data_IF_319991891834
#
_entry.id   IF_319991891834
#
_cell.length_a   1.000
_cell.length_b   1.000
_cell.length_c   1.000
_cell.angle_alpha   90.00
_cell.angle_beta   90.00
_cell.angle_gamma   90.00
#
_symmetry.space_group_name_H-M   'P 1'
#
loop_
_entity.id
_entity.type
_entity.pdbx_description
1 polymer ?
#
# COMPACT_ATOMS: atom_id res chain seq x y z
N UNK A 1 6.19 -3.38 -19.18
CA UNK A 1 5.48 -2.91 -17.66
C UNK A 1 4.29 -2.44 -17.73
N UNK A 2 3.05 -2.85 -17.50
CA UNK A 2 1.57 -2.64 -17.78
C UNK A 2 1.57 -0.93 -16.82
N UNK A 3 0.93 -0.40 -17.30
CA UNK A 3 0.82 1.49 -16.85
C UNK A 3 -0.17 1.55 -15.76
N UNK A 4 0.72 1.69 -14.88
CA UNK A 4 -0.43 2.18 -13.61
C UNK A 4 -1.27 3.58 -13.86
N UNK A 5 -2.41 3.48 -13.54
CA UNK A 5 -3.10 4.49 -13.92
C UNK A 5 -3.23 5.30 -12.33
N UNK A 6 -3.76 4.52 -11.12
CA UNK A 6 -3.87 4.97 -9.79
C UNK A 6 -2.55 4.98 -9.55
N UNK A 7 -2.75 5.40 -8.18
CA UNK A 7 -1.22 5.32 -7.46
C UNK A 7 -1.53 5.01 -5.60
N UNK A 8 -1.58 3.97 -5.40
CA UNK A 8 -1.85 3.46 -4.10
C UNK A 8 -0.69 4.05 -3.26
N UNK A 9 -1.10 3.88 -2.19
CA UNK A 9 0.07 4.60 -0.63
C UNK A 9 0.26 3.22 -0.04
N UNK A 10 1.05 2.54 0.56
CA UNK A 10 0.98 1.92 1.48
C UNK A 10 1.80 2.71 2.68
N UNK A 11 1.35 2.30 3.77
CA UNK A 11 1.36 2.61 5.49
C UNK A 11 3.13 2.01 5.58
N UNK A 12 3.21 2.59 6.96
CA UNK A 12 4.46 1.77 7.49
C UNK A 12 4.32 0.18 7.69
N UNK A 13 4.84 -0.48 8.09
CA UNK A 13 5.15 -2.34 8.24
C UNK A 13 6.03 -2.15 9.45
N UNK A 14 5.53 -1.82 10.70
CA UNK A 14 5.77 -1.78 12.09
C UNK A 14 6.59 -3.66 12.25
N UNK A 15 5.86 -4.42 11.57
CA UNK A 15 6.32 -6.04 11.71
C UNK A 15 7.64 -6.23 11.34
N UNK A 16 8.28 -5.77 10.03
CA UNK A 16 9.15 -5.59 9.31
C UNK A 16 10.37 -4.54 9.76
N UNK A 17 10.25 -3.63 10.74
CA UNK A 17 10.78 -2.72 11.18
C UNK A 17 11.20 -3.95 12.77
N UNK A 18 10.30 -4.21 13.60
CA UNK A 18 10.75 -5.09 14.46
C UNK A 18 11.24 -6.40 14.24
N UNK A 19 11.38 -7.08 12.97
CA UNK A 19 12.20 -8.24 13.20
C UNK A 19 13.63 -8.07 12.13
N UNK A 20 13.60 -6.58 11.78
CA UNK A 20 15.24 -6.15 11.68
C UNK A 20 15.67 -6.11 12.83
N UNK A 21 15.19 -5.06 13.65
CA UNK A 21 15.91 -4.86 15.04
C UNK A 21 16.14 -5.74 15.64
N UNK A 22 15.47 -6.58 15.79
CA UNK A 22 15.79 -8.21 16.68
C UNK A 22 16.56 -8.81 16.16
N UNK A 23 16.60 -8.99 14.82
CA UNK A 23 17.59 -9.63 14.40
C UNK A 23 19.03 -8.60 13.94
N UNK A 24 19.09 -7.73 14.72
CA UNK A 24 20.68 -6.78 14.53
C UNK A 24 21.54 -7.39 15.43
N UNK A 25 21.36 -8.11 16.26
CA UNK A 25 21.85 -8.68 17.52
C UNK A 25 22.78 -10.03 17.14
N UNK A 26 22.50 -10.49 15.43
CA UNK A 26 23.28 -11.87 14.77
C UNK A 26 24.01 -11.58 13.78
N UNK A 27 24.27 -10.44 13.97
CA UNK A 27 25.49 -9.57 12.71
C UNK A 27 26.54 -8.67 13.63
N UNK A 28 27.52 -8.46 12.87
CA UNK A 28 28.44 -7.71 13.18
C UNK A 28 28.00 -6.49 13.41
N UNK A 29 29.19 -5.81 14.82
CA UNK A 29 28.79 -4.55 14.95
C UNK A 29 28.77 -3.49 13.39
N UNK A 30 29.64 -3.66 12.56
CA UNK A 30 29.98 -3.21 11.41
C UNK A 30 28.53 -3.12 10.26
N UNK A 31 28.19 -4.19 10.09
CA UNK A 31 26.86 -4.73 9.83
C UNK A 31 25.62 -3.84 10.30
N UNK A 32 25.61 -4.12 11.73
CA UNK A 32 24.47 -3.71 12.50
C UNK A 32 24.60 -1.87 12.07
N UNK A 33 25.71 -1.43 12.33
CA UNK A 33 26.10 0.07 12.20
C UNK A 33 25.57 0.48 10.55
N UNK A 34 25.54 0.06 9.19
CA UNK A 34 24.93 -0.32 8.25
C UNK A 34 23.89 -1.00 7.98
N UNK A 35 22.51 -1.07 9.26
CA UNK A 35 21.12 -1.33 9.45
C UNK A 35 20.88 0.38 9.70
N UNK A 36 20.90 1.51 9.67
CA UNK A 36 20.44 1.98 10.02
C UNK A 36 19.49 2.72 8.76
N UNK A 37 18.21 3.08 9.56
CA UNK A 37 17.21 3.68 8.52
C UNK A 37 17.75 4.91 8.09
N UNK A 38 17.98 4.54 6.47
CA UNK A 38 18.24 5.98 5.38
C UNK A 38 17.19 6.86 6.10
N UNK A 39 17.26 7.79 6.75
CA UNK A 39 16.49 9.02 7.10
C UNK A 39 16.66 10.03 6.47
N UNK A 40 17.56 10.20 5.78
CA UNK A 40 17.64 10.94 4.60
C UNK A 40 17.27 10.63 3.55
N UNK A 41 15.66 11.76 3.11
CA UNK A 41 14.94 11.79 1.75
C UNK A 41 15.99 12.16 1.30
N UNK A 42 17.15 11.69 0.45
CA UNK A 42 17.65 12.50 -1.06
C UNK A 42 16.47 12.15 -2.24
N UNK A 43 16.60 13.57 -3.03
CA UNK A 43 15.79 13.93 -4.02
C UNK A 43 15.24 13.05 -5.18
N UNK A 44 15.98 12.06 -4.56
CA UNK A 44 16.32 11.08 -5.96
C UNK A 44 15.49 9.77 -5.12
N UNK A 45 15.83 10.06 -3.86
CA UNK A 45 14.28 8.36 -3.45
C UNK A 45 13.13 9.20 -2.77
N UNK A 46 12.78 10.15 -3.33
CA UNK A 46 11.08 10.78 -3.92
C UNK A 46 10.22 9.90 -4.54
N UNK A 47 10.75 8.36 -4.49
CA UNK A 47 9.98 7.14 -5.25
C UNK A 47 9.24 6.18 -4.41
N UNK A 48 9.47 6.12 -3.10
CA UNK A 48 9.21 5.02 -2.14
C UNK A 48 7.93 4.71 -1.84
N UNK A 49 6.68 5.18 -2.32
CA UNK A 49 5.49 5.37 -1.90
C UNK A 49 4.17 4.19 -2.94
N UNK A 50 4.80 4.13 -3.90
CA UNK A 50 4.23 3.36 -5.16
C UNK A 50 4.15 2.36 -5.38
N UNK A 51 5.16 1.20 -4.69
CA UNK A 51 5.60 0.24 -5.20
C UNK A 51 5.52 -0.88 -4.53
N UNK A 52 4.95 -0.74 -2.91
CA UNK A 52 4.77 -1.37 -1.79
C UNK A 52 5.57 -1.32 -0.92
N UNK A 53 5.27 -0.76 0.45
CA UNK A 53 6.18 -0.84 2.03
C UNK A 53 6.96 0.22 1.75
N UNK A 54 6.41 1.14 2.47
CA UNK A 54 7.51 2.54 2.57
C UNK A 54 8.82 2.10 3.54
N UNK A 55 8.43 1.23 4.57
CA UNK A 55 9.83 0.62 4.88
C UNK A 55 10.92 -0.23 4.45
N UNK A 56 10.79 -0.58 3.43
CA UNK A 56 11.49 -1.57 2.36
C UNK A 56 12.46 -0.90 1.41
N UNK A 57 12.38 0.78 1.76
CA UNK A 57 13.16 1.42 1.13
C UNK A 57 13.72 2.47 1.94
N UNK A 58 13.52 2.36 3.35
CA UNK A 58 14.07 2.78 4.27
C UNK A 58 15.41 2.23 4.66
N UNK A 59 15.67 0.90 4.73
CA UNK A 59 17.06 0.09 4.41
C UNK A 59 17.38 -0.82 3.66
N UNK A 60 18.80 -0.57 3.75
CA UNK A 60 19.69 -1.51 2.05
C UNK A 60 18.68 -2.71 1.73
N UNK A 61 18.80 -3.15 0.58
CA UNK A 61 19.00 -4.52 0.37
C UNK A 61 19.78 -5.18 0.88
N UNK A 62 21.07 -4.53 0.96
CA UNK A 62 22.10 -5.66 2.15
C UNK A 62 21.88 -5.87 2.83
N UNK A 63 21.06 -5.51 4.12
CA UNK A 63 20.64 -5.32 5.15
C UNK A 63 19.65 -6.90 5.33
N UNK A 64 18.93 -6.84 4.49
CA UNK A 64 18.07 -8.24 4.31
C UNK A 64 18.51 -8.81 3.98
N UNK A 65 19.50 -9.15 3.05
CA UNK A 65 20.57 -10.29 2.80
C UNK A 65 21.05 -10.89 4.07
N UNK A 66 21.80 -10.27 4.48
CA UNK A 66 22.05 -10.21 5.82
C UNK A 66 21.91 -11.06 7.21
N UNK A 67 20.78 -10.29 7.23
CA UNK A 67 19.59 -10.81 8.21
C UNK A 67 18.82 -12.17 7.80
N UNK A 68 18.76 -12.24 6.62
CA UNK A 68 18.40 -13.78 5.95
C UNK A 68 19.43 -14.75 6.15
N UNK A 69 20.37 -14.39 5.88
CA UNK A 69 21.98 -15.33 6.44
C UNK A 69 21.93 -15.51 7.36
N UNK A 70 22.19 -14.87 8.94
CA UNK A 70 22.51 -14.29 9.54
C UNK A 70 20.69 -15.19 10.42
N UNK A 71 19.87 -15.58 9.81
CA UNK A 71 18.64 -15.93 10.81
C UNK A 71 18.89 -17.31 10.49
N UNK A 72 19.38 -17.63 9.24
CA UNK A 72 19.15 -19.25 8.66
C UNK A 72 19.58 -20.07 9.34
N UNK A 73 21.55 -19.74 9.48
CA UNK A 73 22.77 -20.02 9.98
C UNK A 73 21.99 -20.37 12.01
N UNK A 74 21.26 -19.19 12.53
CA UNK A 74 21.05 -19.25 13.73
C UNK A 74 19.93 -20.33 13.71
N UNK A 75 18.72 -20.63 12.70
CA UNK A 75 17.72 -22.12 12.81
C UNK A 75 18.58 -22.90 12.65
N UNK A 76 19.60 -23.41 12.16
CA UNK A 76 19.97 -24.11 11.93
C UNK A 76 20.86 -24.81 13.65
N UNK A 77 21.37 -24.11 14.19
CA UNK A 77 21.85 -24.07 15.39
C UNK A 77 21.06 -24.58 16.71
N UNK A 78 19.92 -23.41 16.60
CA UNK A 78 18.83 -23.35 17.28
C UNK A 78 17.28 -23.02 16.63
N UNK A 79 16.18 -23.73 16.80
CA UNK A 79 14.97 -23.67 16.43
C UNK A 79 14.44 -22.66 17.12
N UNK A 80 14.00 -21.44 16.42
CA UNK A 80 13.05 -20.89 17.26
C UNK A 80 12.02 -19.97 16.38
N UNK A 81 10.61 -20.50 17.19
CA UNK A 81 9.66 -19.91 16.44
C UNK A 81 9.11 -18.72 16.17
N UNK A 82 9.94 -17.14 17.31
CA UNK A 82 9.96 -16.18 16.91
C UNK A 82 11.29 -15.51 15.80
N UNK A 83 12.19 -16.48 15.89
CA UNK A 83 12.75 -16.14 14.68
C UNK A 83 12.91 -16.69 13.08
N UNK A 84 12.17 -18.05 13.18
CA UNK A 84 11.40 -18.25 11.92
C UNK A 84 10.21 -17.02 11.78
N UNK A 85 9.24 -16.82 12.20
CA UNK A 85 8.33 -15.86 12.00
C UNK A 85 9.51 -14.13 11.39
N UNK A 86 10.64 -14.04 12.16
CA UNK A 86 11.17 -12.79 11.64
C UNK A 86 12.22 -13.34 10.00
N UNK A 87 12.53 -14.45 10.55
CA UNK A 87 13.21 -14.66 8.54
C UNK A 87 11.97 -14.65 7.55
N UNK A 88 10.63 -14.96 8.13
CA UNK A 88 9.51 -14.90 6.63
C UNK A 88 9.51 -13.15 6.69
N UNK A 89 9.58 -12.30 7.39
CA UNK A 89 9.48 -11.35 7.46
C UNK A 89 10.22 -10.56 6.20
N UNK A 90 11.74 -10.71 6.84
CA UNK A 90 12.97 -10.26 5.58
C UNK A 90 13.10 -11.36 4.44
N UNK A 91 12.14 -11.92 4.28
CA UNK A 91 12.13 -12.92 3.24
C UNK A 91 11.47 -11.86 2.08
N UNK A 92 9.87 -11.74 2.89
CA UNK A 92 8.89 -10.89 2.02
C UNK A 92 9.54 -9.99 1.80
N UNK A 93 9.91 -8.82 2.41
CA UNK A 93 11.26 -7.94 2.27
C UNK A 93 11.70 -7.94 0.76
N UNK A 94 12.34 -9.03 0.78
CA UNK A 94 13.09 -9.22 -0.31
C UNK A 94 12.79 -9.68 -1.65
N UNK A 95 11.61 -10.64 -1.67
CA UNK A 95 10.56 -10.52 -2.33
C UNK A 95 10.26 -9.20 -3.13
N UNK A 96 9.73 -8.21 -2.02
CA UNK A 96 9.33 -7.12 -2.87
C UNK A 96 10.34 -6.31 -3.41
N UNK A 97 11.60 -6.33 -3.21
CA UNK A 97 12.57 -5.39 -3.75
C UNK A 97 12.68 -5.58 -5.01
N UNK A 98 12.89 -7.38 -5.12
CA UNK A 98 13.49 -8.13 -6.18
C UNK A 98 12.42 -8.58 -7.29
N UNK A 99 10.94 -8.36 -6.66
CA UNK A 99 9.95 -8.92 -7.25
C UNK A 99 10.02 -10.55 -7.49
N UNK A 100 10.44 -11.24 -6.64
CA UNK A 100 10.93 -12.64 -6.83
C UNK A 100 10.01 -13.72 -6.12
N UNK A 101 8.78 -14.02 -6.39
CA UNK A 101 7.54 -14.87 -5.91
C UNK A 101 8.13 -16.27 -5.17
N UNK A 102 9.62 -16.69 -5.77
CA UNK A 102 10.12 -17.80 -5.01
C UNK A 102 10.33 -17.32 -3.21
N UNK A 103 10.80 -15.97 -3.08
CA UNK A 103 11.07 -15.63 -1.52
C UNK A 103 9.71 -15.26 -0.87
N UNK A 104 8.51 -14.87 -1.66
CA UNK A 104 6.98 -14.99 -0.73
C UNK A 104 6.83 -16.04 -0.74
N UNK A 105 6.90 -17.55 -1.63
CA UNK A 105 7.14 -18.58 -1.20
C UNK A 105 7.52 -19.36 -0.47
N UNK A 106 8.65 -18.88 0.44
CA UNK A 106 9.50 -19.04 0.82
C UNK A 106 8.78 -18.57 2.45
N UNK A 107 8.57 -17.06 2.24
CA UNK A 107 8.21 -16.30 3.71
C UNK A 107 6.99 -17.04 4.37
N UNK A 108 6.04 -17.71 3.37
CA UNK A 108 4.77 -17.83 3.36
C UNK A 108 5.17 -19.26 4.48
N UNK A 109 5.88 -20.25 3.75
CA UNK A 109 6.60 -21.43 4.61
C UNK A 109 7.02 -20.89 6.16
N UNK A 110 7.69 -19.68 6.08
CA UNK A 110 7.79 -19.48 7.56
C UNK A 110 6.68 -18.92 8.54
N UNK A 111 6.16 -18.37 7.94
CA UNK A 111 5.20 -18.19 8.64
C UNK A 111 3.84 -19.68 9.09
N UNK A 112 3.52 -20.31 7.75
CA UNK A 112 2.68 -21.59 8.09
C UNK A 112 3.73 -22.49 9.78
N UNK A 113 4.67 -22.50 9.59
CA UNK A 113 5.85 -22.80 10.33
C UNK A 113 5.81 -22.51 11.99
N UNK A 114 5.84 -21.34 11.51
CA UNK A 114 5.29 -20.72 13.09
C UNK A 114 4.31 -21.09 13.86
N UNK A 115 3.21 -21.04 12.75
CA UNK A 115 1.49 -21.21 13.22
C UNK A 115 1.44 -22.87 13.89
N UNK A 116 2.71 -23.70 13.28
CA UNK A 116 2.38 -25.17 14.13
C UNK A 116 2.49 -24.81 15.55
N UNK A 117 3.19 -24.01 16.10
CA UNK A 117 3.85 -23.34 17.16
C UNK A 117 3.03 -22.74 18.22
N UNK A 118 2.52 -20.93 17.41
CA UNK A 118 2.13 -20.41 17.94
C UNK A 118 0.72 -20.81 17.71
N UNK A 119 -0.45 -20.84 18.42
CA UNK A 119 -1.84 -21.34 18.52
C UNK A 119 -2.32 -20.17 19.21
N UNK A 120 -3.70 -20.11 18.86
CA UNK A 120 -4.84 -19.16 18.96
C UNK A 120 -4.97 -19.31 20.62
N UNK A 121 -4.97 -20.18 21.09
CA UNK A 121 -5.18 -20.76 22.39
C UNK A 121 -4.16 -20.26 23.43
N UNK A 122 -2.76 -20.64 23.00
CA UNK A 122 -2.07 -20.88 23.59
C UNK A 122 -0.57 -19.57 23.83
N UNK A 123 -0.88 -19.07 22.33
CA UNK A 123 -0.20 -17.78 22.27
C UNK A 123 -1.07 -16.85 21.05
N UNK A 124 -1.57 -16.47 21.72
CA UNK A 124 -2.74 -15.34 21.01
C UNK A 124 -2.35 -14.18 19.76
N UNK A 125 -1.27 -13.89 20.71
CA UNK A 125 -0.83 -12.21 20.41
C UNK A 125 -0.22 -12.60 19.17
N UNK A 126 1.07 -13.51 19.14
CA UNK A 126 1.88 -14.13 18.75
C UNK A 126 1.40 -14.40 17.44
N UNK A 127 0.50 -15.99 17.77
CA UNK A 127 -0.85 -16.37 16.16
C UNK A 127 -1.19 -15.57 15.64
N UNK A 128 -1.89 -14.39 16.20
CA UNK A 128 -2.49 -13.21 15.10
C UNK A 128 -1.24 -12.37 14.46
N UNK A 129 -0.54 -11.99 15.55
CA UNK A 129 0.70 -11.30 14.29
C UNK A 129 1.16 -12.01 13.14
N UNK A 130 1.29 -13.97 13.32
CA UNK A 130 2.24 -14.41 12.08
C UNK A 130 0.63 -14.65 11.39
N UNK A 131 -0.42 -14.79 11.49
CA UNK A 131 -1.49 -14.71 10.37
C UNK A 131 -1.36 -13.01 9.47
N UNK A 132 -1.37 -12.29 10.28
CA UNK A 132 -1.43 -10.45 9.33
C UNK A 132 0.08 -10.80 8.53
N UNK A 133 1.20 -11.26 9.44
CA UNK A 133 2.73 -11.81 8.15
C UNK A 133 2.11 -12.19 7.05
N UNK A 134 1.36 -13.40 7.10
CA UNK A 134 1.17 -14.51 6.40
C UNK A 134 0.34 -13.98 5.03
N UNK A 135 -1.38 -12.84 5.79
CA UNK A 135 -1.58 -12.51 5.03
C UNK A 135 -1.02 -11.42 3.95
N UNK A 136 0.27 -10.74 4.93
CA UNK A 136 1.07 -9.75 4.25
C UNK A 136 2.03 -10.69 2.91
N UNK A 137 2.55 -11.58 3.12
CA UNK A 137 3.20 -12.85 2.20
C UNK A 137 2.43 -12.60 0.99
N UNK A 138 1.12 -13.33 0.85
CA UNK A 138 0.22 -13.56 0.33
C UNK A 138 -0.54 -12.90 -0.53
N UNK A 139 -0.52 -11.59 0.08
CA UNK A 139 -1.13 -10.47 -0.68
C UNK A 139 -0.07 -10.19 -1.94
N UNK A 140 1.21 -9.84 -1.37
CA UNK A 140 2.11 -9.59 -2.22
C UNK A 140 2.77 -10.62 -3.34
N UNK A 141 2.16 -12.12 -2.90
CA UNK A 141 2.58 -12.81 -4.23
C UNK A 141 1.28 -13.24 -5.01
N UNK A 142 0.35 -12.81 -4.84
CA UNK A 142 -1.14 -12.54 -5.33
C UNK A 142 -1.26 -11.31 -6.42
N UNK A 143 -0.03 -10.02 -5.68
CA UNK A 143 -0.05 -8.79 -6.40
C UNK A 143 0.80 -9.33 -7.58
N UNK A 144 1.92 -10.05 -7.25
CA UNK A 144 3.14 -10.21 -8.26
C UNK A 144 2.51 -11.18 -9.72
N UNK A 145 2.14 -12.21 -8.84
CA UNK A 145 1.64 -13.48 -9.98
C UNK A 145 0.10 -12.66 -10.99
N UNK A 146 -0.42 -11.94 -10.28
CA UNK A 146 -1.72 -11.58 -10.60
C UNK A 146 -3.14 -12.94 -10.81
N UNK A 147 -2.26 -13.25 -9.52
CA UNK A 147 -2.84 -14.75 -9.12
C UNK A 147 -4.14 -14.31 -7.58
N UNK A 148 -4.96 -14.92 -7.76
CA UNK A 148 -6.52 -15.21 -6.97
C UNK A 148 -6.33 -15.87 -5.85
N UNK A 149 -5.95 -17.17 -6.14
CA UNK A 149 -5.82 -18.52 -4.65
C UNK A 149 -4.54 -17.70 -3.73
N UNK A 150 -3.73 -17.01 -3.42
CA UNK A 150 -3.40 -16.06 -2.47
C UNK A 150 -3.78 -14.86 -1.66
N UNK A 151 -4.59 -14.11 -2.96
CA UNK A 151 -5.18 -13.17 -2.44
C UNK A 151 -6.48 -13.85 -1.16
N UNK A 152 -6.99 -14.73 -1.65
CA UNK A 152 -8.20 -15.60 -0.91
C UNK A 152 -7.49 -15.50 0.21
N UNK A 153 -6.02 -16.34 0.32
CA UNK A 153 -5.55 -16.82 1.31
C UNK A 153 -5.29 -15.57 2.36
N UNK A 154 -4.48 -14.59 1.83
CA UNK A 154 -4.92 -13.05 2.36
C UNK A 154 -5.74 -12.59 3.54
N UNK A 155 -6.91 -13.01 2.53
CA UNK A 155 -8.27 -12.57 3.12
C UNK A 155 -8.79 -13.55 4.33
N UNK A 156 -8.40 -14.70 3.98
CA UNK A 156 -8.58 -15.96 5.06
C UNK A 156 -7.68 -15.46 6.38
N UNK A 157 -6.94 -15.33 6.21
CA UNK A 157 -5.47 -14.98 7.03
C UNK A 157 -5.15 -13.43 8.08
N UNK A 158 -5.52 -12.56 7.30
CA UNK A 158 -6.40 -11.20 7.92
C UNK A 158 -7.23 -11.62 8.55
N UNK A 159 -8.13 -12.32 8.45
CA UNK A 159 -9.48 -11.78 9.33
C UNK A 159 -9.92 -13.47 10.55
N UNK A 160 -8.35 -14.16 10.39
CA UNK A 160 -8.24 -15.31 11.70
C UNK A 160 -7.47 -13.89 12.77
N UNK A 161 -6.67 -12.89 11.83
CA UNK A 161 -6.05 -12.20 12.84
C UNK A 161 -6.77 -11.26 13.89
N UNK A 162 -8.30 -10.83 13.36
CA UNK A 162 -9.13 -10.14 13.37
C UNK A 162 -9.72 -10.44 14.32
N UNK A 163 -9.78 -12.41 14.30
CA UNK A 163 -10.21 -13.09 16.01
C UNK A 163 -9.62 -12.62 17.02
N UNK A 164 -8.07 -12.49 17.33
CA UNK A 164 -7.64 -11.97 18.61
C UNK A 164 -7.41 -10.07 18.71
N UNK A 165 -7.06 -9.33 17.38
CA UNK A 165 -7.11 -8.57 17.33
C UNK A 165 -8.60 -7.68 17.17
N UNK A 166 -9.22 -6.98 17.85
CA UNK A 166 -10.38 -6.89 17.85
C UNK A 166 -10.34 -5.23 18.01
N UNK A 167 -11.02 -4.53 17.54
CA UNK A 167 -11.43 -2.85 17.75
C UNK A 167 -11.28 -2.81 18.93
N UNK A 168 -11.97 -3.12 20.39
CA UNK A 168 -11.77 -2.45 21.33
C UNK A 168 -10.39 -2.69 22.14
N UNK A 169 -9.77 -3.94 21.79
CA UNK A 169 -8.79 -4.58 23.00
C UNK A 169 -7.55 -4.16 21.98
N UNK A 170 -7.57 -4.12 20.53
CA UNK A 170 -6.21 -4.22 19.66
C UNK A 170 -6.52 -2.89 18.84
N UNK A 171 -6.57 -1.65 18.86
CA UNK A 171 -7.53 -0.65 17.86
C UNK A 171 -6.59 -0.30 16.63
N UNK A 172 -5.43 -0.56 17.20
CA UNK A 172 -4.49 -0.26 16.15
C UNK A 172 -4.46 -1.25 15.28
N UNK A 173 -4.34 -2.27 15.89
CA UNK A 173 -3.47 -3.65 15.02
C UNK A 173 -4.83 -3.98 14.30
N UNK A 174 -6.16 -3.88 14.69
CA UNK A 174 -7.38 -4.35 13.86
C UNK A 174 -7.84 -3.22 12.99
N UNK A 175 -6.87 -1.75 13.38
CA UNK A 175 -6.93 -0.76 11.70
C UNK A 175 -6.19 -1.09 10.68
N UNK A 176 -4.97 -1.69 11.21
CA UNK A 176 -4.09 -2.01 10.11
C UNK A 176 -4.61 -2.99 9.38
N UNK A 177 -5.06 -4.12 10.21
CA UNK A 177 -5.38 -5.04 9.45
C UNK A 177 -7.01 -4.97 8.44
N UNK A 178 -7.60 -4.04 8.85
CA UNK A 178 -8.64 -3.80 7.98
C UNK A 178 -8.60 -2.39 7.22
N UNK A 179 -7.24 -1.41 7.19
CA UNK A 179 -6.73 -1.29 5.98
C UNK A 179 -6.09 -2.75 5.00
N UNK A 180 -5.36 -3.53 5.28
CA UNK A 180 -4.75 -4.55 4.47
C UNK A 180 -6.05 -5.40 3.75
N UNK A 181 -7.18 -5.89 4.50
CA UNK A 181 -8.09 -6.22 3.87
C UNK A 181 -8.38 -5.60 2.78
N UNK A 182 -8.62 -3.74 2.92
CA UNK A 182 -9.27 -3.17 1.98
C UNK A 182 -8.01 -3.02 0.71
N UNK A 183 -6.83 -3.38 0.82
CA UNK A 183 -5.96 -3.07 -0.44
C UNK A 183 -5.94 -4.40 -0.90
N UNK A 184 -6.21 -5.86 -0.30
CA UNK A 184 -6.30 -7.52 -0.78
C UNK A 184 -7.45 -7.28 -1.15
N UNK A 185 -8.66 -6.88 -1.01
CA UNK A 185 -10.36 -7.04 -2.01
C UNK A 185 -10.41 -5.82 -2.49
N UNK A 186 -8.96 -4.96 -2.72
CA UNK A 186 -9.08 -4.17 -3.98
C UNK A 186 -8.24 -4.71 -4.97
N UNK A 187 -7.19 -5.56 -4.62
CA UNK A 187 -6.61 -5.66 -6.02
C UNK A 187 -7.37 -7.42 -6.63
N UNK A 188 -8.30 -7.98 -5.57
CA UNK A 188 -8.73 -9.57 -5.71
C UNK A 188 -9.81 -8.81 -6.78
N UNK A 189 -10.81 -7.71 -5.84
CA UNK A 189 -11.38 -6.81 -7.46
C UNK A 189 -11.19 -6.71 -8.65
N UNK A 190 -10.35 -6.26 -8.67
CA UNK A 190 -9.10 -6.08 -10.18
C UNK A 190 -9.14 -7.17 -11.03
N UNK A 191 -8.36 -7.66 -10.04
CA UNK A 191 -8.08 -9.66 -10.87
C UNK A 191 -9.33 -10.23 -11.31
N UNK A 192 -10.59 -10.29 -10.04
CA UNK A 192 -11.58 -11.03 -10.71
C UNK A 192 -12.88 -10.60 -12.30
N UNK A 193 -12.21 -8.58 -12.07
CA UNK A 193 -12.88 -7.91 -13.08
C UNK A 193 -14.30 -7.78 -12.29
N UNK A 194 -14.54 -7.47 -10.81
CA UNK A 194 -15.79 -7.99 -10.17
C UNK A 194 -15.80 -6.68 -8.99
N UNK A 195 -16.90 -6.14 -9.12
CA UNK A 195 -17.27 -5.03 -7.97
C UNK A 195 -17.69 -5.50 -6.68
N UNK A 196 -17.93 -6.91 -6.65
CA UNK A 196 -18.04 -7.35 -4.98
C UNK A 196 -17.12 -7.12 -4.03
N UNK A 197 -16.03 -7.52 -4.69
CA UNK A 197 -14.86 -7.28 -3.88
C UNK A 197 -14.53 -5.79 -3.61
N UNK A 198 -14.30 -5.50 -4.49
CA UNK A 198 -14.10 -3.43 -4.29
C UNK A 198 -15.15 -2.85 -3.52
N UNK A 199 -16.48 -3.51 -3.52
CA UNK A 199 -17.20 -3.00 -2.32
C UNK A 199 -16.94 -3.25 -0.85
N UNK A 200 -16.24 -4.29 -0.63
CA UNK A 200 -15.65 -4.96 0.45
C UNK A 200 -14.59 -3.99 0.88
N UNK A 201 -13.60 -3.40 -0.20
CA UNK A 201 -12.35 -2.99 -0.07
C UNK A 201 -13.27 -1.58 0.65
N UNK A 202 -13.74 -1.21 -0.15
CA UNK A 202 -14.86 0.09 0.44
C UNK A 202 -15.03 0.25 2.02
N UNK A 203 -15.43 -0.92 2.49
CA UNK A 203 -16.15 -1.22 3.86
C UNK A 203 -14.92 -1.08 4.74
N UNK A 204 -13.64 -1.98 4.39
CA UNK A 204 -12.55 -2.29 4.97
C UNK A 204 -12.25 -1.15 5.50
N UNK A 205 -11.54 -0.60 4.26
CA UNK A 205 -11.30 0.94 4.57
C UNK A 205 -12.36 2.03 5.43
N UNK A 206 -13.71 2.26 4.79
CA UNK A 206 -14.04 2.87 6.50
C UNK A 206 -13.99 2.46 7.38
N UNK A 207 -13.97 0.89 8.30
CA UNK A 207 -13.72 0.29 9.21
C UNK A 207 -12.53 1.05 9.79
N UNK A 208 -10.94 1.02 8.86
CA UNK A 208 -9.85 1.46 9.08
C UNK A 208 -9.90 3.06 9.62
N UNK A 209 -10.75 3.54 9.03
CA UNK A 209 -10.72 5.11 8.99
C UNK A 209 -11.28 5.78 10.49
N UNK A 210 -12.35 4.56 10.64
CA UNK A 210 -13.21 5.20 12.19
C UNK A 210 -12.29 4.87 13.74
N UNK A 211 -11.05 4.53 13.51
CA UNK A 211 -10.14 4.48 14.25
C UNK A 211 -8.30 5.59 13.78
N UNK A 212 -8.31 5.74 12.71
CA UNK A 212 -7.31 6.61 12.53
C UNK A 212 -7.72 8.22 12.63
N UNK A 213 -6.90 8.90 12.99
CA UNK A 213 -6.56 10.06 13.38
C UNK A 213 -5.42 10.91 12.79
N UNK A 214 -5.37 12.31 12.47
CA UNK A 214 -4.25 13.11 11.84
C UNK A 214 -3.37 13.20 12.52
N UNK A 215 -3.46 13.20 14.41
CA UNK A 215 -1.96 13.19 15.57
C UNK A 215 -1.55 12.48 15.12
N UNK A 216 -1.91 11.39 15.68
CA UNK A 216 -0.94 9.70 15.81
C UNK A 216 -1.14 9.04 14.34
N UNK A 217 -1.54 9.58 13.49
CA UNK A 217 -1.89 8.50 12.05
C UNK A 217 -1.74 9.21 10.99
N UNK A 218 -1.16 10.34 11.01
CA UNK A 218 -1.09 11.42 9.49
C UNK A 218 -0.90 10.16 8.13
N UNK A 219 0.51 9.16 8.22
CA UNK A 219 0.25 8.56 6.73
C UNK A 219 -0.39 7.60 6.62
N UNK A 220 -0.84 6.47 7.65
CA UNK A 220 -2.08 6.13 7.66
C UNK A 220 -3.39 6.33 7.09
N UNK A 221 -3.92 7.77 7.87
CA UNK A 221 -4.91 8.47 7.46
C UNK A 221 -5.05 8.72 6.30
N UNK A 222 -3.54 9.19 5.61
CA UNK A 222 -3.98 9.90 4.19
C UNK A 222 -4.01 8.63 2.90
N UNK A 223 -2.72 7.30 3.56
CA UNK A 223 -3.01 6.51 3.03
C UNK A 223 -4.08 5.78 2.32
N UNK A 224 -5.03 5.27 3.90
CA UNK A 224 -6.18 4.72 3.87
C UNK A 224 -7.32 5.62 2.78
N UNK A 225 -7.35 6.99 3.02
CA UNK A 225 -7.81 8.15 2.16
C UNK A 225 -8.14 7.77 0.88
N UNK A 226 -6.28 7.42 0.30
CA UNK A 226 -6.17 7.53 -1.35
C UNK A 226 -6.52 6.54 -1.18
N UNK A 227 -6.34 5.27 -0.95
CA UNK A 227 -6.46 4.01 -1.38
C UNK A 227 -8.19 3.76 -1.70
N UNK A 228 -9.17 4.20 -0.25
CA UNK A 228 -10.46 4.24 -0.65
C UNK A 228 -10.29 5.00 -2.29
N UNK A 229 -10.19 6.19 -2.10
CA UNK A 229 -10.56 6.44 -2.92
C UNK A 229 -10.35 6.35 -4.14
N UNK A 230 -9.00 5.68 -4.40
CA UNK A 230 -8.79 4.76 -6.00
C UNK A 230 -9.79 3.70 -5.92
N UNK A 231 -10.28 2.68 -4.82
CA UNK A 231 -11.52 1.93 -5.24
C UNK A 231 -12.79 2.37 -5.16
N UNK A 232 -12.65 3.72 -5.00
CA UNK A 232 -14.10 4.05 -5.25
C UNK A 232 -14.07 4.65 -6.89
N UNK A 233 -12.92 4.92 -7.19
CA UNK A 233 -12.63 5.90 -8.36
C UNK A 233 -13.03 4.77 -9.66
N UNK A 234 -12.18 3.46 -9.31
CA UNK A 234 -13.21 1.81 -10.00
C UNK A 234 -14.12 1.36 -10.32
N UNK A 235 -14.94 1.80 -8.94
CA UNK A 235 -16.64 1.53 -9.24
C UNK A 235 -16.71 2.48 -9.84
N UNK A 236 -16.44 4.13 -10.04
CA UNK A 236 -17.44 4.80 -10.67
C UNK A 236 -17.13 4.52 -11.90
N UNK A 237 -15.89 4.24 -12.43
CA UNK A 237 -16.28 3.53 -13.71
C UNK A 237 -16.93 2.71 -14.17
N UNK A 238 -16.59 1.56 -13.85
CA UNK A 238 -17.11 0.36 -13.93
C UNK A 238 -18.58 0.01 -14.07
N UNK A 239 -19.04 1.50 -12.68
CA UNK A 239 -20.65 1.14 -12.87
C UNK A 239 -21.34 2.31 -13.74
N UNK A 240 -20.25 3.31 -14.17
CA UNK A 240 -20.63 3.90 -15.06
C UNK A 240 -21.42 5.25 -13.80
N UNK A 241 -21.10 5.74 -13.00
CA UNK A 241 -21.37 6.14 -11.43
C UNK A 241 -20.84 7.35 -11.35
N UNK A 242 -21.66 8.77 -11.32
CA UNK A 242 -20.55 10.25 -11.36
C UNK A 242 -20.40 10.12 -9.93
N UNK A 243 -21.56 9.90 -8.67
CA UNK A 243 -21.35 10.18 -7.62
C UNK A 243 -20.61 9.22 -6.26
N UNK A 244 -19.95 8.10 -7.47
CA UNK A 244 -18.68 7.09 -6.83
C UNK A 244 -17.95 7.88 -7.22
N UNK A 245 -17.81 8.81 -8.41
CA UNK A 245 -16.52 9.48 -8.83
C UNK A 245 -16.44 10.76 -8.19
N UNK A 246 -17.57 11.56 -7.58
CA UNK A 246 -17.88 12.63 -6.33
C UNK A 246 -17.38 12.16 -4.85
N UNK A 247 -17.10 10.86 -4.49
CA UNK A 247 -16.99 9.88 -3.00
C UNK A 247 -15.84 9.40 -3.64
N UNK A 248 -15.41 9.53 -4.65
CA UNK A 248 -13.36 9.13 -4.75
C UNK A 248 -12.48 10.45 -4.96
N UNK A 249 -13.06 11.55 -5.71
CA UNK A 249 -12.60 12.75 -5.72
C UNK A 249 -12.18 13.46 -3.90
N UNK A 250 -13.70 13.27 -3.12
CA UNK A 250 -13.73 13.86 -1.99
C UNK A 250 -13.00 12.67 -1.26
N UNK A 251 -12.88 11.81 -1.00
CA UNK A 251 -11.45 10.88 -0.24
C UNK A 251 -10.28 11.35 -0.72
N UNK A 252 -9.89 11.86 -2.00
CA UNK A 252 -8.46 12.10 -2.23
C UNK A 252 -8.12 13.74 -1.68
N UNK A 253 -9.05 14.26 -1.76
CA UNK A 253 -9.01 15.74 -0.56
C UNK A 253 -8.74 15.86 0.30
N UNK A 254 -9.73 14.24 1.26
CA UNK A 254 -9.24 14.41 2.63
C UNK A 254 -7.72 14.05 2.54
N UNK A 255 -7.21 13.39 2.14
CA UNK A 255 -5.59 12.26 1.80
C UNK A 255 -4.83 13.85 1.45
N UNK A 256 -4.85 14.57 0.70
CA UNK A 256 -4.42 15.59 0.13
C UNK A 256 -3.94 16.49 1.28
N UNK A 257 -5.68 17.17 2.33
CA UNK A 257 -5.73 18.28 2.97
C UNK A 257 -4.86 17.54 4.37
N UNK A 258 -5.30 15.94 5.08
CA UNK A 258 -4.40 15.67 6.58
C UNK A 258 -2.77 15.83 5.33
N UNK A 259 -1.87 15.08 4.17
CA UNK A 259 -1.13 15.12 4.09
C UNK A 259 -0.48 16.32 3.82
N UNK A 260 -0.76 17.62 3.77
CA UNK A 260 -0.40 18.70 3.79
C UNK A 260 -0.07 19.07 4.86
N UNK A 261 -1.49 19.28 5.54
CA UNK A 261 -1.72 20.41 6.55
C UNK A 261 -0.14 18.93 8.43
N UNK A 262 -0.16 17.94 8.16
CA UNK A 262 0.59 17.21 8.30
C UNK A 262 2.26 17.55 7.75
N UNK A 263 2.37 18.11 7.27
CA UNK A 263 3.65 18.42 6.42
C UNK A 263 4.68 16.76 5.87
N UNK A 264 3.32 15.71 5.81
CA UNK A 264 3.98 14.44 5.20
C UNK A 264 4.90 14.58 3.65
N UNK A 265 5.61 14.07 3.23
CA UNK A 265 6.82 14.18 2.80
C UNK A 265 6.17 14.38 1.14
N UNK A 266 6.58 15.34 0.29
CA UNK A 266 5.94 16.19 -0.74
C UNK A 266 4.95 15.30 -2.35
N UNK A 267 5.96 14.15 -2.31
CA UNK A 267 5.30 13.09 -3.23
C UNK A 267 3.78 12.65 -2.98
N UNK A 268 3.76 12.17 -1.58
CA UNK A 268 2.29 11.59 -1.01
C UNK A 268 1.06 12.58 -1.47
N UNK A 269 1.05 13.67 -1.16
CA UNK A 269 0.28 14.77 -1.39
C UNK A 269 0.37 15.63 -3.23
N UNK A 270 1.30 15.34 -3.70
CA UNK A 270 1.42 15.25 -5.41
C UNK A 270 0.77 13.91 -6.04
N UNK A 271 0.46 12.75 -5.52
CA UNK A 271 -0.16 11.41 -5.75
C UNK A 271 -1.41 11.27 -5.42
N UNK A 272 -2.19 11.87 -4.56
CA UNK A 272 -3.58 12.54 -3.90
C UNK A 272 -3.51 13.22 -5.39
N UNK A 273 -2.86 14.00 -5.50
CA UNK A 273 -3.26 15.57 -6.44
C UNK A 273 -3.57 14.89 -7.59
N UNK A 274 -2.93 14.16 -8.28
CA UNK A 274 -2.62 13.01 -9.60
C UNK A 274 -4.24 12.24 -9.38
N UNK A 275 -4.22 11.61 -8.82
CA UNK A 275 -4.87 10.93 -8.59
C UNK A 275 -6.46 11.36 -8.44
N UNK A 276 -6.71 12.50 -7.92
CA UNK A 276 -7.89 13.55 -7.74
C UNK A 276 -7.81 13.91 -8.76
N UNK A 277 -7.55 14.46 -9.85
CA UNK A 277 -7.16 15.15 -11.04
C UNK A 277 -8.17 13.87 -11.94
N UNK A 278 -7.53 13.05 -11.95
CA UNK A 278 -7.72 11.46 -12.53
C UNK A 278 -9.24 11.43 -12.41
N UNK A 279 -9.44 11.18 -11.63
CA UNK A 279 -10.93 11.27 -11.19
C UNK A 279 -11.93 12.40 -12.12
N UNK A 280 -11.61 13.48 -11.39
CA UNK A 280 -12.24 14.65 -12.43
C UNK A 280 -12.56 14.67 -13.67
N UNK A 281 -10.97 14.18 -14.15
CA UNK A 281 -10.71 14.28 -15.64
C UNK A 281 -12.46 13.28 -15.93
N UNK A 282 -12.41 11.73 -15.65
CA UNK A 282 -13.61 10.84 -15.91
C UNK A 282 -14.67 11.30 -15.51
N UNK A 283 -15.24 12.35 -14.24
CA UNK A 283 -16.23 12.87 -14.02
C UNK A 283 -16.41 13.72 -14.94
N UNK A 284 -15.49 14.67 -15.71
CA UNK A 284 -16.17 15.67 -16.40
C UNK A 284 -16.38 15.03 -18.26
N UNK A 285 -15.47 13.83 -18.18
CA UNK A 285 -15.84 13.29 -19.61
C UNK A 285 -17.32 12.45 -19.20
N UNK A 286 -17.80 11.65 -18.27
CA UNK A 286 -19.14 11.72 -18.00
C UNK A 286 -20.41 12.22 -18.13
N UNK A 287 -19.86 13.42 -17.26
CA UNK A 287 -20.79 14.44 -17.46
C UNK A 287 -21.12 15.20 -18.12
N UNK A 288 -20.12 15.10 -19.53
CA UNK A 288 -19.55 16.48 -20.79
C UNK A 288 -19.71 17.59 -20.12
N UNK A 289 -18.65 17.80 -19.60
CA UNK A 289 -18.67 18.58 -18.38
C UNK A 289 -17.43 19.51 -18.79
N UNK A 290 -17.05 20.54 -20.21
CA UNK A 290 -16.30 21.34 -21.03
C UNK A 290 -15.17 22.28 -19.89
N UNK A 291 -16.17 22.51 -18.62
CA UNK A 291 -15.40 23.90 -17.88
C UNK A 291 -14.63 22.97 -16.86
N UNK A 292 -15.06 21.74 -16.32
CA UNK A 292 -14.52 21.12 -15.64
C UNK A 292 -13.75 20.27 -16.37
N UNK A 293 -13.44 20.60 -17.54
CA UNK A 293 -12.80 19.50 -18.11
C UNK A 293 -11.06 20.58 -18.52
N UNK A 294 -11.70 21.87 -18.47
CA UNK A 294 -10.41 23.19 -18.62
C UNK A 294 -9.72 22.70 -17.29
N UNK A 295 -10.46 23.25 -16.36
CA UNK A 295 -10.16 23.41 -14.71
C UNK A 295 -9.01 22.24 -14.97
N UNK A 296 -9.14 21.02 -14.99
CA UNK A 296 -8.19 19.52 -14.63
C UNK A 296 -6.82 19.65 -15.39
N UNK A 297 -7.40 20.48 -16.70
CA UNK A 297 -6.28 20.31 -17.97
C UNK A 297 -5.12 21.18 -17.00
N UNK A 298 -5.65 22.32 -16.81
CA UNK A 298 -4.75 23.50 -15.72
C UNK A 298 -4.33 22.39 -14.87
N UNK A 299 -4.75 21.43 -13.96
CA UNK A 299 -4.43 20.70 -12.78
C UNK A 299 -3.91 20.34 -13.13
N UNK A 300 -3.44 19.65 -14.19
CA UNK A 300 -2.52 18.53 -14.73
C UNK A 300 -1.28 19.59 -15.17
N UNK A 301 -1.48 20.92 -16.09
CA UNK A 301 -0.15 21.72 -15.92
C UNK A 301 0.58 21.88 -14.69
N UNK A 302 -0.16 22.25 -13.89
CA UNK A 302 0.57 23.00 -12.57
C UNK A 302 1.26 21.53 -11.95
N UNK A 303 0.79 20.07 -11.78
CA UNK A 303 1.13 19.06 -11.23
C UNK A 303 2.78 18.81 -12.04
N UNK A 304 2.71 19.43 -13.61
CA UNK A 304 3.41 18.78 -14.61
C UNK A 304 4.53 19.83 -14.19
N UNK A 305 4.28 21.19 -14.22
CA UNK A 305 5.31 22.20 -13.77
C UNK A 305 6.37 22.62 -12.89
N UNK A 306 4.78 22.47 -11.56
CA UNK A 306 5.92 22.57 -10.10
C UNK A 306 6.46 20.92 -9.62
N UNK A 307 5.91 19.99 -10.09
CA UNK A 307 5.89 19.21 -8.92
C UNK A 307 6.67 17.98 -10.06
N UNK A 308 6.79 18.16 -11.24
CA UNK A 308 7.98 17.26 -12.07
C UNK A 308 9.18 16.58 -11.13
N UNK A 309 9.83 16.84 -10.12
CA UNK A 309 10.74 16.66 -9.36
C UNK A 309 10.10 15.19 -8.53
N UNK A 310 8.83 15.67 -8.41
CA UNK A 310 8.05 14.58 -7.49
C UNK A 310 7.35 13.71 -7.82
N UNK A 311 7.68 13.12 -9.44
CA UNK A 311 6.48 12.26 -9.92
C UNK A 311 7.66 11.21 -10.87
N UNK A 312 7.30 9.87 -11.04
CA UNK A 312 7.92 9.01 -11.59
C UNK A 312 7.83 9.14 -12.74
N UNK A 313 8.75 8.41 -13.98
CA UNK A 313 8.86 8.98 -15.52
C UNK A 313 7.38 8.08 -15.97
N UNK A 314 6.72 7.41 -15.54
CA UNK A 314 5.48 6.79 -15.60
C UNK A 314 4.02 7.81 -15.46
N UNK A 315 4.13 8.49 -14.36
CA UNK A 315 3.92 9.20 -13.31
C UNK A 315 3.59 10.80 -14.27
N UNK A 316 4.67 10.90 -14.73
CA UNK A 316 4.43 11.77 -15.58
C UNK A 316 4.03 12.20 -16.99
N UNK A 317 4.26 10.88 -17.17
CA UNK A 317 3.46 10.67 -18.69
C UNK A 317 2.46 10.05 -18.60
N UNK A 318 1.59 9.84 -17.60
CA UNK A 318 0.12 9.94 -17.05
C UNK A 318 -0.27 11.55 -17.52
N UNK A 319 0.19 12.16 -16.37
CA UNK A 319 -0.18 13.32 -15.92
C UNK A 319 -0.29 14.09 -17.52
N UNK A 320 0.69 14.37 -18.17
CA UNK A 320 0.78 14.28 -19.65
C UNK A 320 -0.40 13.88 -20.93
N UNK A 321 -0.36 12.70 -20.84
CA UNK A 321 -1.75 12.01 -21.43
C UNK A 321 -3.27 12.80 -21.19
N UNK A 322 -3.35 12.67 -19.65
CA UNK A 322 -4.61 12.88 -18.85
C UNK A 322 -4.77 14.44 -19.01
N UNK A 323 -3.92 15.47 -19.40
CA UNK A 323 -3.69 16.60 -19.18
C UNK A 323 -3.97 16.62 -20.91
N UNK A 324 -3.61 16.52 -21.94
CA UNK A 324 -4.54 16.25 -23.76
C UNK A 324 -5.60 15.73 -23.52
N UNK A 325 -6.13 14.89 -22.62
CA UNK A 325 -7.17 14.21 -23.18
C UNK A 325 -8.52 15.54 -22.88
N UNK A 326 -7.93 16.09 -21.41
CA UNK A 326 -8.81 17.00 -20.92
C UNK A 326 -8.97 17.92 -21.51
N UNK A 327 -8.23 18.80 -22.60
CA UNK A 327 -8.02 19.75 -22.93
C UNK A 327 -8.91 19.16 -25.03
N UNK A 328 -8.52 18.30 -24.76
CA UNK A 328 -9.64 17.80 -26.30
C UNK A 328 -10.99 17.73 -25.68
N UNK A 329 -11.34 17.48 -24.70
CA UNK A 329 -12.56 17.40 -23.74
C UNK A 329 -13.23 18.79 -24.03
N UNK A 330 -12.57 19.66 -23.61
CA UNK A 330 -12.80 21.34 -23.68
C UNK A 330 -13.31 21.69 -24.34
N UNK A 331 -12.28 21.63 -25.77
CA UNK A 331 -12.45 22.65 -27.12
C UNK A 331 -13.48 21.92 -27.69
N UNK A 332 -13.79 20.61 -27.72
CA UNK A 332 -14.58 19.74 -28.47
C UNK A 332 -15.79 20.40 -28.64
N UNK A 333 -16.29 21.12 -27.16
CA UNK A 333 -17.08 21.77 -26.88
C UNK A 333 -17.64 22.92 -27.30
N UNK A 334 -16.86 23.60 -27.98
CA UNK A 334 -16.85 25.11 -27.86
C UNK A 334 -17.17 25.06 -29.57
N UNK A 335 -16.76 24.12 -30.18
CA UNK A 335 -17.04 24.01 -31.56
C UNK A 335 -18.40 23.67 -32.38
N UNK A 336 -19.05 23.31 -31.38
CA UNK A 336 -20.56 22.64 -31.70
C UNK A 336 -21.86 23.53 -31.32
#
# INVERSE_FOLDING_TARGET
MKRSTLYPLYPSNKALERSIADGLCLLSDQEAAAAMPDTQVAVSDNFRYTRGYYEQHRYSTRIFERLREALQASLASSPSVEMQNNLGNILAALGQQRRDAALFEQAVLCFEQALESYTQEDSPLEWAATQYNLGTANQSLGRLNEMTNPLKLAVDAYTNALLVWTREAHPEDWMQTMHQLGATFYTYGIQLKGNRQLQKSVVAYKNALAVLNADDHALELTATHNNRGITLHHLGESEANPDRLKEAINSYEKALTVGMEQQLPIHVSVLCRVNKATAQNVLAQMSNDAALAEEVADEFEVIIECFAHALQPLCLRHCQEQMKLARTASSTQVAG
#
